data_IF_230296020526
#
_entry.id   IF_230296020526
#
_cell.length_a   1.000
_cell.length_b   1.000
_cell.length_c   1.000
_cell.angle_alpha   90.00
_cell.angle_beta   90.00
_cell.angle_gamma   90.00
#
_symmetry.space_group_name_H-M   'P 1'
#
loop_
_entity.id
_entity.type
_entity.pdbx_description
1 polymer ?
#
# COMPACT_ATOMS: atom_id res chain seq x y z
N UNK A 1 -43.09 24.30 -38.48
CA UNK A 1 -44.63 23.66 -37.44
C UNK A 1 -44.00 22.51 -37.01
N UNK A 2 -44.29 22.41 -35.77
CA UNK A 2 -43.81 20.72 -34.95
C UNK A 2 -42.82 20.17 -35.35
N UNK A 3 -41.43 20.24 -34.53
CA UNK A 3 -41.26 19.71 -33.04
C UNK A 3 -41.17 18.29 -32.79
N UNK A 4 -39.87 17.83 -31.92
CA UNK A 4 -39.86 16.46 -31.42
C UNK A 4 -39.70 15.29 -31.89
N UNK A 5 -38.75 14.86 -32.04
CA UNK A 5 -38.56 13.78 -31.13
C UNK A 5 -36.50 13.38 -30.87
N UNK A 6 -36.23 13.75 -29.61
CA UNK A 6 -35.70 13.34 -28.61
C UNK A 6 -34.06 12.84 -28.66
N UNK A 7 -33.34 13.50 -28.18
CA UNK A 7 -31.86 12.83 -28.34
C UNK A 7 -31.17 11.43 -27.18
N UNK A 8 -30.61 10.93 -27.31
CA UNK A 8 -30.38 9.58 -26.62
C UNK A 8 -29.14 9.34 -27.17
N UNK A 9 -27.88 10.25 -26.63
CA UNK A 9 -26.73 9.94 -26.43
C UNK A 9 -25.77 10.47 -25.92
N UNK A 10 -25.97 10.40 -24.73
CA UNK A 10 -25.57 11.30 -23.65
C UNK A 10 -25.53 9.67 -22.18
N UNK A 11 -24.89 8.66 -22.73
CA UNK A 11 -24.27 7.50 -22.13
C UNK A 11 -23.18 7.03 -22.91
N UNK A 12 -21.91 7.18 -22.47
CA UNK A 12 -21.45 6.54 -21.23
C UNK A 12 -20.03 7.83 -20.98
N UNK A 13 -19.06 7.58 -20.18
CA UNK A 13 -17.74 8.51 -19.40
C UNK A 13 -18.14 9.24 -18.71
N UNK A 14 -18.96 9.51 -17.61
CA UNK A 14 -18.39 9.66 -16.67
C UNK A 14 -18.01 8.83 -15.91
N UNK A 15 -16.62 8.64 -16.25
CA UNK A 15 -15.41 8.50 -15.40
C UNK A 15 -15.67 8.30 -13.43
N UNK A 16 -16.31 7.95 -13.28
CA UNK A 16 -16.22 7.34 -12.06
C UNK A 16 -14.65 8.42 -11.52
N UNK A 17 -14.60 9.38 -11.15
CA UNK A 17 -13.87 9.70 -9.74
C UNK A 17 -14.68 9.64 -8.64
N UNK A 18 -14.43 8.60 -8.23
CA UNK A 18 -14.93 8.08 -7.04
C UNK A 18 -13.57 8.15 -6.07
N UNK A 19 -13.45 9.26 -5.16
CA UNK A 19 -12.00 9.49 -4.47
C UNK A 19 -12.38 8.09 -4.08
N UNK A 20 -10.84 7.04 -4.02
CA UNK A 20 -10.82 5.54 -4.03
C UNK A 20 -10.59 5.62 -2.51
N UNK A 21 -11.48 5.32 -2.38
CA UNK A 21 -12.35 5.39 -0.34
C UNK A 21 -10.91 4.70 0.20
N UNK A 22 -10.61 6.36 1.65
CA UNK A 22 -9.81 5.71 2.81
C UNK A 22 -10.35 3.96 2.80
N UNK A 23 -9.22 2.81 3.21
CA UNK A 23 -9.02 1.92 2.83
C UNK A 23 -9.69 0.95 4.86
N UNK A 24 -10.54 0.92 4.71
CA UNK A 24 -10.57 0.47 6.21
C UNK A 24 -10.20 -0.39 6.88
N UNK A 25 -9.44 -0.92 6.53
CA UNK A 25 -8.19 -2.26 7.05
C UNK A 25 -6.89 -1.07 6.88
N UNK A 26 -6.91 -0.57 6.51
CA UNK A 26 -5.16 0.86 6.84
C UNK A 26 -5.02 1.73 7.11
N UNK A 27 -4.63 1.97 8.04
CA UNK A 27 -4.19 3.29 8.79
C UNK A 27 -2.66 3.45 8.85
N UNK A 28 -2.19 4.78 8.21
CA UNK A 28 -0.96 5.35 8.62
C UNK A 28 -0.64 5.66 10.06
N UNK A 29 0.45 5.02 10.68
CA UNK A 29 0.85 5.87 11.57
C UNK A 29 2.23 6.26 11.61
N UNK A 30 2.41 6.75 10.45
CA UNK A 30 3.74 7.76 10.02
C UNK A 30 3.04 9.37 10.51
N UNK A 31 4.56 9.89 11.37
CA UNK A 31 4.42 11.42 11.53
C UNK A 31 4.69 12.40 10.13
N UNK A 32 4.54 13.30 10.15
CA UNK A 32 4.78 15.01 9.41
C UNK A 32 6.17 15.03 8.97
N UNK A 33 6.82 14.21 10.00
CA UNK A 33 8.33 14.70 9.64
C UNK A 33 8.86 13.17 9.18
N UNK A 34 8.12 11.94 8.76
CA UNK A 34 8.78 10.79 8.80
C UNK A 34 9.00 11.09 7.08
N UNK A 35 10.35 10.60 6.36
CA UNK A 35 10.99 10.51 5.24
C UNK A 35 10.05 10.43 3.91
N UNK A 36 8.64 9.51 3.99
CA UNK A 36 7.78 8.98 3.26
C UNK A 36 6.55 9.77 3.47
N UNK A 37 6.13 10.50 2.62
CA UNK A 37 4.75 11.65 2.71
C UNK A 37 3.64 10.49 2.16
N UNK A 38 2.55 9.66 2.53
CA UNK A 38 1.74 9.31 1.97
C UNK A 38 0.43 10.00 1.37
N UNK A 39 0.20 9.88 -0.41
CA UNK A 39 -0.50 10.07 -0.35
C UNK A 39 -2.16 9.40 -0.93
N UNK A 40 -1.40 8.02 -1.70
CA UNK A 40 -2.38 7.50 -1.33
C UNK A 40 -2.13 5.97 -1.25
N UNK A 41 -3.14 5.18 -0.82
CA UNK A 41 -2.78 3.30 -0.74
C UNK A 41 -4.23 2.45 -1.54
N UNK A 42 -4.12 1.22 -2.18
CA UNK A 42 -4.84 0.81 -2.10
C UNK A 42 -4.57 -0.90 -2.38
N UNK A 43 -5.36 -1.75 -1.50
CA UNK A 43 -5.03 -3.14 -1.55
C UNK A 43 -6.25 -3.59 -2.73
N UNK A 44 -5.88 -4.31 -2.87
CA UNK A 44 -6.84 -5.27 -4.16
C UNK A 44 -6.74 -6.63 -4.61
N UNK A 45 -7.89 -7.63 -4.05
CA UNK A 45 -8.61 -7.28 -3.16
C UNK A 45 -8.46 -6.41 -2.09
N UNK A 46 -9.58 -5.11 -1.59
CA UNK A 46 -9.62 -5.30 -0.03
C UNK A 46 -10.95 -5.77 0.47
N UNK A 47 -11.39 -6.27 1.79
CA UNK A 47 -10.26 -7.37 2.61
C UNK A 47 -9.24 -7.95 1.66
N UNK A 48 -8.02 -8.65 2.10
CA UNK A 48 -7.18 -9.21 0.99
C UNK A 48 -8.16 -11.11 1.18
N UNK A 49 -7.65 -11.92 -0.13
CA UNK A 49 -8.32 -13.04 -0.14
C UNK A 49 -7.33 -14.09 -0.29
N UNK A 50 -7.93 -15.21 0.70
CA UNK A 50 -6.49 -16.08 0.49
C UNK A 50 -7.09 -17.01 -0.91
N UNK A 51 -5.97 -17.69 -1.40
CA UNK A 51 -5.60 -18.42 -2.38
C UNK A 51 -5.60 -17.26 -4.21
N UNK A 52 -5.63 -15.87 -3.43
CA UNK A 52 -6.02 -14.66 -4.58
C UNK A 52 -4.93 -13.78 -4.77
N UNK A 53 -4.18 -13.44 -5.54
CA UNK A 53 -3.24 -12.17 -5.17
C UNK A 53 -4.04 -10.86 -4.94
N UNK A 54 -2.68 -10.14 -4.04
CA UNK A 54 -3.51 -9.32 -3.42
C UNK A 54 -1.99 -7.87 -4.35
N UNK A 55 -3.05 -6.91 -4.89
CA UNK A 55 -2.31 -5.84 -5.60
C UNK A 55 -2.31 -5.11 -4.48
N UNK A 56 -1.14 -4.52 -4.35
CA UNK A 56 -0.50 -3.16 -3.45
C UNK A 56 -0.37 -1.93 -4.35
N UNK A 57 -0.70 -0.74 -4.22
CA UNK A 57 -0.42 0.46 -5.08
C UNK A 57 -0.80 1.51 -4.28
N UNK A 58 0.94 2.08 -4.15
CA UNK A 58 0.95 3.21 -3.01
C UNK A 58 1.42 4.47 -3.77
N UNK A 59 1.29 5.35 -3.60
CA UNK A 59 1.73 6.69 -4.23
C UNK A 59 1.90 7.68 -2.72
N UNK A 60 3.66 8.23 -3.06
CA UNK A 60 3.57 9.19 -2.22
C UNK A 60 5.30 10.25 -2.40
N UNK A 61 5.28 11.25 -1.53
CA UNK A 61 6.25 11.42 -2.02
C UNK A 61 7.50 11.79 -0.87
N UNK A 62 8.54 11.28 -1.26
CA UNK A 62 9.89 11.33 -0.35
C UNK A 62 10.69 12.92 -0.49
N UNK A 63 10.70 13.07 1.23
CA UNK A 63 11.22 14.16 1.58
C UNK A 63 12.61 14.44 1.48
N UNK A 64 13.40 12.90 1.21
CA UNK A 64 14.54 12.88 1.44
C UNK A 64 15.07 11.65 0.89
N UNK A 65 16.36 11.52 0.18
CA UNK A 65 16.86 9.89 -0.20
C UNK A 65 16.84 8.97 0.59
N UNK A 66 16.15 7.68 0.11
CA UNK A 66 16.20 6.50 0.56
C UNK A 66 17.17 5.55 0.11
N UNK A 67 18.40 5.01 0.97
CA UNK A 67 19.78 4.57 0.49
C UNK A 67 19.17 3.00 0.59
N UNK A 68 20.22 2.00 0.30
CA UNK A 68 20.64 1.02 0.08
C UNK A 68 20.24 0.11 1.59
N UNK A 69 20.79 0.57 2.68
CA UNK A 69 20.83 0.57 3.67
C UNK A 69 19.62 0.41 4.90
N UNK A 70 18.81 1.04 3.98
CA UNK A 70 17.15 0.96 4.53
C UNK A 70 16.15 -0.08 5.05
N UNK A 71 15.91 -0.43 5.92
CA UNK A 71 15.21 -1.29 6.65
C UNK A 71 13.92 -1.37 6.72
N UNK A 72 13.13 -2.36 6.47
CA UNK A 72 11.31 -2.01 6.85
C UNK A 72 11.32 -3.14 7.52
N UNK A 73 10.82 -3.32 9.29
CA UNK A 73 10.56 -4.30 10.12
C UNK A 73 9.08 -4.36 9.99
N UNK A 74 8.70 -6.16 9.92
CA UNK A 74 7.58 -6.16 9.48
C UNK A 74 6.85 -7.06 10.78
N UNK A 75 6.03 -6.52 11.60
CA UNK A 75 5.55 -7.27 12.36
C UNK A 75 3.96 -8.01 11.84
N UNK A 76 3.41 -9.30 12.10
CA UNK A 76 2.09 -9.62 11.87
C UNK A 76 1.72 -10.31 12.63
N UNK A 77 0.47 -10.17 13.35
CA UNK A 77 -0.27 -11.29 14.41
C UNK A 77 -1.62 -11.90 13.85
N UNK A 78 -1.33 -13.00 14.07
CA UNK A 78 -2.70 -13.71 14.25
C UNK A 78 -3.72 -13.62 15.08
N UNK A 79 -4.38 -13.30 15.69
CA UNK A 79 -5.23 -12.29 17.17
C UNK A 79 -4.01 -11.80 17.78
N UNK A 80 -3.45 -12.51 18.69
CA UNK A 80 -2.59 -12.42 19.78
C UNK A 80 -1.28 -12.80 19.24
N UNK A 81 -1.47 -13.56 18.61
CA UNK A 81 -0.05 -14.71 18.40
C UNK A 81 0.93 -14.03 17.09
N UNK A 82 1.86 -13.87 17.40
CA UNK A 82 3.09 -12.96 16.35
C UNK A 82 3.54 -14.08 15.61
N UNK A 83 2.87 -13.91 14.16
CA UNK A 83 3.61 -15.10 13.13
C UNK A 83 4.75 -14.48 12.59
N UNK A 84 5.19 -13.15 12.42
CA UNK A 84 6.42 -12.72 11.53
C UNK A 84 6.70 -11.89 12.15
N UNK A 85 8.26 -11.40 12.83
CA UNK A 85 8.85 -10.68 13.32
C UNK A 85 10.15 -10.56 12.70
N UNK A 86 9.98 -9.82 11.68
CA UNK A 86 11.19 -9.63 10.65
C UNK A 86 11.60 -8.59 10.13
N UNK A 87 13.13 -7.90 9.97
CA UNK A 87 13.64 -7.36 8.95
C UNK A 87 13.82 -7.02 7.48
N UNK A 88 13.38 -6.27 6.68
CA UNK A 88 13.37 -6.97 5.12
C UNK A 88 14.29 -5.91 4.89
N UNK A 89 15.09 -5.47 3.36
CA UNK A 89 15.79 -5.35 2.90
C UNK A 89 14.79 -4.07 2.02
N UNK A 90 14.85 -2.63 2.28
CA UNK A 90 13.75 -2.06 1.52
C UNK A 90 13.80 -2.37 0.06
N UNK A 91 15.39 -1.48 -0.67
CA UNK A 91 16.22 -1.47 -1.40
C UNK A 91 15.53 -3.07 -2.36
N UNK A 92 16.08 -4.21 -1.50
CA UNK A 92 15.58 -5.03 -2.81
C UNK A 92 14.27 -5.23 -2.29
N UNK A 93 13.60 -5.29 -1.92
CA UNK A 93 11.95 -5.13 -1.82
C UNK A 93 11.34 -4.34 -2.93
N UNK A 94 11.88 -3.03 -2.89
CA UNK A 94 11.34 -2.11 -3.93
C UNK A 94 12.18 -2.65 -6.29
N UNK A 95 12.97 -3.47 -5.83
CA UNK A 95 13.70 -3.99 -6.66
C UNK A 95 12.67 -4.47 -7.31
N UNK A 96 12.02 -5.75 -6.86
CA UNK A 96 10.76 -6.21 -7.39
C UNK A 96 9.60 -5.36 -8.00
N UNK A 97 9.39 -4.34 -7.94
CA UNK A 97 8.63 -3.56 -8.22
C UNK A 97 9.40 -2.12 -9.56
N UNK A 98 10.20 -2.88 -9.77
CA UNK A 98 11.31 -1.96 -10.76
C UNK A 98 11.89 -0.69 -11.00
N UNK A 99 12.10 -0.99 -9.28
CA UNK A 99 12.99 0.48 -8.67
C UNK A 99 14.34 0.14 -8.21
N UNK A 100 15.07 1.41 -8.68
CA UNK A 100 16.35 1.21 -8.08
C UNK A 100 16.36 1.98 -7.14
N UNK A 101 18.14 1.23 -6.38
CA UNK A 101 18.04 2.04 -5.23
C UNK A 101 19.54 3.00 -5.14
N UNK A 102 19.62 4.69 -4.82
CA UNK A 102 18.75 4.91 -4.02
C UNK A 102 17.61 5.58 -4.85
N UNK A 103 16.58 5.77 -3.65
CA UNK A 103 15.31 6.05 -4.37
C UNK A 103 15.85 7.47 -4.09
N UNK A 104 15.48 8.57 -5.02
CA UNK A 104 15.74 9.89 -5.05
C UNK A 104 14.33 10.55 -4.35
N UNK A 105 14.59 11.60 -4.07
CA UNK A 105 13.72 12.79 -3.28
C UNK A 105 12.41 13.26 -4.76
N UNK A 106 11.87 12.92 -4.16
CA UNK A 106 10.20 13.04 -4.90
C UNK A 106 9.02 12.15 -5.17
N UNK A 107 8.52 12.30 -6.06
CA UNK A 107 7.21 11.53 -6.03
C UNK A 107 7.32 10.16 -6.48
N UNK A 108 6.60 8.95 -5.36
CA UNK A 108 7.46 7.49 -5.48
C UNK A 108 5.52 6.92 -5.86
N UNK A 109 6.04 6.07 -6.78
CA UNK A 109 4.56 5.03 -7.14
C UNK A 109 5.28 3.92 -7.07
N UNK A 110 4.35 3.18 -6.45
CA UNK A 110 4.73 1.27 -6.05
C UNK A 110 3.74 0.73 -6.88
N UNK A 111 3.30 -0.35 -7.66
CA UNK A 111 2.61 -1.28 -7.56
C UNK A 111 3.25 -2.72 -7.21
N UNK A 112 2.81 -3.30 -6.37
CA UNK A 112 3.41 -4.57 -6.22
C UNK A 112 1.97 -5.79 -6.25
N UNK A 113 2.62 -6.74 -6.77
CA UNK A 113 0.99 -8.16 -6.55
C UNK A 113 2.36 -9.27 -5.97
N UNK A 114 1.45 -9.52 -4.72
CA UNK A 114 1.59 -10.43 -3.69
C UNK A 114 0.67 -12.03 -3.95
N UNK A 115 1.30 -13.13 -4.01
CA UNK A 115 0.16 -14.12 -3.93
C UNK A 115 0.07 -14.26 -2.05
N UNK A 116 -1.05 -14.63 -1.93
CA UNK A 116 -1.55 -14.98 -0.55
C UNK A 116 -1.93 -16.38 -0.74
N UNK A 117 -1.28 -17.62 0.38
CA UNK A 117 -1.32 -18.77 0.10
C UNK A 117 -2.61 -19.40 0.55
N UNK A 118 -3.36 -20.23 -0.04
CA UNK A 118 -4.55 -20.57 0.22
C UNK A 118 -4.53 -21.61 1.63
N UNK A 119 -3.66 -22.05 2.20
CA UNK A 119 -3.65 -22.13 3.52
C UNK A 119 -3.11 -21.69 4.42
N UNK A 120 -2.93 -20.19 4.49
CA UNK A 120 -3.21 -19.15 5.62
C UNK A 120 -4.21 -19.44 6.41
N UNK A 121 -4.44 -19.73 7.40
CA UNK A 121 -5.19 -19.79 8.78
C UNK A 121 -6.53 -19.08 8.36
N UNK A 122 -7.81 -19.33 8.96
CA UNK A 122 -8.68 -18.01 9.00
C UNK A 122 -8.61 -16.93 10.17
N UNK A 123 -8.86 -16.25 10.55
CA UNK A 123 -8.83 -15.11 11.64
C UNK A 123 -8.14 -13.85 11.53
N UNK A 124 -8.43 -12.77 12.46
CA UNK A 124 -7.99 -11.68 12.19
C UNK A 124 -6.68 -11.49 12.12
N UNK A 125 -5.78 -10.76 11.41
CA UNK A 125 -4.36 -10.06 11.01
C UNK A 125 -4.28 -8.92 11.29
N UNK A 126 -3.22 -9.12 12.31
CA UNK A 126 -2.95 -7.26 12.76
C UNK A 126 -1.71 -6.92 11.99
N UNK A 127 -1.12 -5.99 10.81
CA UNK A 127 -0.03 -6.04 10.20
C UNK A 127 0.82 -4.77 10.73
N UNK A 128 1.88 -4.75 11.24
CA UNK A 128 2.59 -3.29 11.66
C UNK A 128 3.73 -3.16 10.89
N UNK A 129 4.46 -2.46 10.13
CA UNK A 129 5.35 -1.96 9.29
C UNK A 129 5.77 -0.76 9.45
N UNK A 130 7.27 -0.73 9.89
CA UNK A 130 7.87 0.57 10.11
C UNK A 130 8.99 0.35 9.37
N UNK A 131 9.55 1.67 8.26
CA UNK A 131 10.57 2.02 7.91
C UNK A 131 11.96 2.68 7.81
N UNK A 132 12.88 2.56 8.16
CA UNK A 132 14.07 2.97 8.88
C UNK A 132 15.17 3.28 7.66
N UNK A 133 15.94 4.29 7.89
CA UNK A 133 16.61 4.80 6.87
C UNK A 133 18.31 4.25 8.07
N UNK A 134 19.07 4.54 7.47
CA UNK A 134 20.73 3.88 8.06
C UNK A 134 21.02 4.81 8.81
N UNK A 135 20.34 5.60 9.06
CA UNK A 135 20.52 6.99 10.12
C UNK A 135 19.53 6.69 11.52
N UNK A 136 18.76 5.88 11.43
CA UNK A 136 17.98 5.38 12.00
C UNK A 136 16.49 6.29 12.16
N UNK A 137 16.48 7.01 10.82
CA UNK A 137 15.21 8.16 10.72
C UNK A 137 14.31 7.18 10.22
N UNK A 138 12.76 7.58 11.11
CA UNK A 138 11.95 7.27 10.30
C UNK A 138 11.51 7.24 8.25
N UNK A 139 11.30 6.27 8.05
CA UNK A 139 11.02 6.39 6.79
C UNK A 139 9.54 6.42 6.82
N UNK A 140 8.67 5.39 7.45
CA UNK A 140 7.33 5.26 6.89
C UNK A 140 7.05 4.58 8.33
N UNK A 141 5.55 4.32 7.97
CA UNK A 141 4.89 3.65 9.32
C UNK A 141 3.01 3.27 9.01
N UNK A 142 3.05 1.74 8.95
CA UNK A 142 1.74 1.50 8.37
C UNK A 142 1.29 0.60 9.07
N UNK A 143 -0.05 0.64 9.67
CA UNK A 143 -0.66 -0.65 10.16
C UNK A 143 -2.40 -0.65 9.17
N UNK A 144 -2.01 -2.44 9.12
CA UNK A 144 -3.06 -2.84 8.68
C UNK A 144 -4.08 -3.86 9.68
N UNK A 145 -5.16 -3.88 9.20
CA UNK A 145 -5.81 -4.87 10.35
C UNK A 145 -6.72 -5.61 9.26
N UNK A 146 -6.80 -7.16 9.02
CA UNK A 146 -7.80 -7.33 7.84
C UNK A 146 -8.50 -8.84 8.72
N UNK A 147 -9.76 -9.24 8.18
CA UNK A 147 -10.51 -10.79 8.32
C UNK A 147 -10.23 -11.64 7.48
N UNK A 148 -9.69 -12.57 7.32
CA UNK A 148 -9.65 -13.72 6.44
C UNK A 148 -10.26 -15.13 7.15
#
# INVERSE_FOLDING_TARGET
MKILLLALSVFSYRISQQPITALESVSWCSSPEDIFIPETLALLPDPPVRGEKLTIQLKGQLKEKVDQSSVAQVRVKLGFIQLVDQPFDLCEQIGQVGKECPLEKGELVVEHTVDIPAQVPPGKYNIHVTGTNQDQLPITCLDATFRM
#
